data_IF_085449111792
#
_entry.id   IF_085449111792
#
_cell.length_a   1.000
_cell.length_b   1.000
_cell.length_c   1.000
_cell.angle_alpha   90.00
_cell.angle_beta   90.00
_cell.angle_gamma   90.00
#
_symmetry.space_group_name_H-M   'P 1'
#
loop_
_entity.id
_entity.type
_entity.pdbx_description
1 polymer ?
#
# COMPACT_ATOMS: atom_id res chain seq x y z
N UNK A 1 -28.51 49.99 7.95
CA UNK A 1 -28.07 48.67 8.27
C UNK A 1 -28.85 47.52 7.87
N UNK A 2 -29.18 47.44 6.69
CA UNK A 2 -29.71 46.01 6.08
C UNK A 2 -28.66 45.74 4.95
N UNK A 3 -27.75 46.32 4.45
CA UNK A 3 -26.60 45.85 3.31
C UNK A 3 -25.85 45.04 4.10
N UNK A 4 -25.27 44.87 4.73
CA UNK A 4 -24.18 44.56 5.85
C UNK A 4 -24.54 43.14 6.06
N UNK A 5 -25.89 42.54 6.15
CA UNK A 5 -26.71 41.56 6.39
C UNK A 5 -26.53 40.53 5.07
N UNK A 6 -26.60 40.53 3.96
CA UNK A 6 -26.82 40.38 2.71
C UNK A 6 -25.15 39.95 2.63
N UNK A 7 -24.36 40.35 2.35
CA UNK A 7 -23.24 40.01 2.31
C UNK A 7 -22.20 39.00 3.10
N UNK A 8 -22.78 38.56 4.49
CA UNK A 8 -22.22 37.78 5.45
C UNK A 8 -22.85 36.18 5.02
N UNK A 9 -24.36 36.50 4.87
CA UNK A 9 -24.53 35.41 4.43
C UNK A 9 -24.26 34.89 3.22
N UNK A 10 -23.88 35.44 2.12
CA UNK A 10 -23.67 34.76 1.03
C UNK A 10 -22.22 34.55 1.43
N UNK A 11 -20.86 35.17 1.82
CA UNK A 11 -19.95 34.40 1.87
C UNK A 11 -20.36 33.06 2.95
N UNK A 12 -20.84 32.86 3.67
CA UNK A 12 -21.66 31.82 4.64
C UNK A 12 -21.62 30.24 4.02
N UNK A 13 -22.47 30.91 2.71
CA UNK A 13 -22.90 29.69 1.97
C UNK A 13 -22.26 29.32 0.83
N UNK A 14 -20.76 30.48 0.77
CA UNK A 14 -20.25 29.75 -0.50
C UNK A 14 -18.97 29.00 0.30
N UNK A 15 -18.86 29.24 1.61
CA UNK A 15 -17.82 28.70 2.71
C UNK A 15 -18.50 27.14 2.79
N UNK A 16 -19.93 26.87 3.16
CA UNK A 16 -20.18 25.89 3.75
C UNK A 16 -20.61 25.09 1.99
N UNK A 17 -20.03 25.35 0.95
CA UNK A 17 -20.85 24.92 -0.47
C UNK A 17 -19.16 24.16 -0.38
N UNK A 18 -18.01 24.98 -0.47
CA UNK A 18 -16.56 24.33 -0.77
C UNK A 18 -16.22 23.68 0.33
N UNK A 19 -16.86 23.25 1.51
CA UNK A 19 -16.46 22.23 2.20
C UNK A 19 -17.85 20.71 2.02
N UNK A 20 -18.67 21.25 1.24
CA UNK A 20 -19.39 20.04 0.99
C UNK A 20 -18.63 19.56 -0.33
N UNK A 21 -18.39 20.17 -1.41
CA UNK A 21 -17.90 19.58 -2.40
C UNK A 21 -16.25 18.99 -2.08
N UNK A 22 -15.43 19.79 -1.04
CA UNK A 22 -14.20 19.36 -0.66
C UNK A 22 -14.24 17.43 0.34
N UNK A 23 -15.41 17.32 0.74
CA UNK A 23 -15.65 16.41 1.31
C UNK A 23 -16.56 15.35 0.34
N UNK A 24 -17.06 15.67 -0.86
CA UNK A 24 -17.13 15.18 -1.83
C UNK A 24 -16.53 14.57 -2.49
N UNK A 25 -15.72 15.38 -2.86
CA UNK A 25 -14.28 15.12 -3.99
C UNK A 25 -13.39 13.88 -2.70
N UNK A 26 -13.09 14.31 -1.46
CA UNK A 26 -12.21 13.12 -0.49
C UNK A 26 -13.38 12.33 -0.29
N UNK A 27 -14.29 12.03 -0.52
CA UNK A 27 -15.21 10.90 -0.70
C UNK A 27 -15.14 10.10 -1.95
N UNK A 28 -15.47 10.21 -3.18
CA UNK A 28 -15.06 10.21 -4.40
C UNK A 28 -13.58 10.00 -4.26
N UNK A 29 -12.60 10.64 -4.29
CA UNK A 29 -11.07 10.34 -4.46
C UNK A 29 -10.93 8.75 -3.36
N UNK A 30 -11.38 8.42 -2.28
CA UNK A 30 -11.18 7.63 -1.60
C UNK A 30 -11.84 6.57 -1.78
N UNK A 31 -13.25 6.78 -2.23
CA UNK A 31 -14.15 5.55 -3.15
C UNK A 31 -13.31 4.72 -4.46
N UNK A 32 -12.45 5.52 -5.26
CA UNK A 32 -11.99 5.44 -6.27
C UNK A 32 -10.84 4.79 -6.02
N UNK A 33 -10.19 4.92 -4.90
CA UNK A 33 -8.60 3.95 -4.67
C UNK A 33 -9.29 2.95 -4.32
N UNK A 34 -10.45 2.53 -3.27
CA UNK A 34 -10.93 1.72 -2.23
C UNK A 34 -11.24 0.43 -3.43
N UNK A 35 -11.60 1.09 -4.62
CA UNK A 35 -12.02 0.29 -5.74
C UNK A 35 -10.87 -0.32 -6.25
N UNK A 36 -9.30 0.47 -6.70
CA UNK A 36 -8.37 0.05 -7.48
C UNK A 36 -7.64 -0.55 -6.79
N UNK A 37 -8.09 -0.76 -5.05
CA UNK A 37 -6.92 -1.71 -4.47
C UNK A 37 -7.46 -2.83 -4.33
N UNK A 38 -9.31 -3.10 -4.26
CA UNK A 38 -9.86 -4.33 -4.72
C UNK A 38 -9.50 -5.33 -6.40
N UNK A 39 -9.92 -4.45 -7.28
CA UNK A 39 -8.86 -4.91 -8.45
C UNK A 39 -7.63 -5.45 -8.30
N UNK A 40 -6.92 -4.77 -7.77
CA UNK A 40 -5.40 -5.22 -7.98
C UNK A 40 -5.27 -6.15 -6.93
N UNK A 41 -6.27 -6.26 -6.12
CA UNK A 41 -6.10 -7.66 -5.10
C UNK A 41 -6.52 -8.79 -5.66
N UNK A 42 -7.55 -8.85 -6.76
CA UNK A 42 -8.85 -9.76 -6.96
C UNK A 42 -8.12 -10.32 -8.13
N UNK A 43 -6.67 -9.70 -9.17
CA UNK A 43 -6.07 -10.00 -9.94
C UNK A 43 -4.96 -10.82 -9.47
N UNK A 44 -5.08 -12.37 -9.97
CA UNK A 44 -4.51 -13.38 -9.97
C UNK A 44 -2.63 -12.69 -10.34
N UNK A 45 -2.25 -12.89 -9.32
CA UNK A 45 -0.53 -12.34 -9.37
C UNK A 45 0.13 -13.80 -9.12
N UNK A 46 1.07 -13.53 -10.30
CA UNK A 46 2.40 -15.05 -10.00
C UNK A 46 3.36 -14.48 -8.99
N UNK A 47 4.12 -15.08 -8.38
CA UNK A 47 4.60 -14.65 -7.49
C UNK A 47 6.19 -14.39 -8.13
N UNK A 48 6.66 -13.33 -7.54
CA UNK A 48 7.77 -12.63 -8.22
C UNK A 48 7.20 -11.51 -9.30
N UNK A 49 5.69 -11.28 -10.09
CA UNK A 49 5.58 -10.65 -11.27
C UNK A 49 5.38 -9.62 -11.03
N UNK A 50 6.23 -8.65 -11.62
CA UNK A 50 6.49 -7.38 -11.82
C UNK A 50 5.05 -6.59 -12.99
N UNK A 51 4.14 -5.86 -12.45
CA UNK A 51 3.40 -5.07 -13.83
C UNK A 51 3.94 -3.79 -13.81
N UNK A 52 3.42 -3.16 -14.95
CA UNK A 52 3.52 -1.02 -15.02
C UNK A 52 1.92 -1.13 -15.70
N UNK A 53 1.29 -0.03 -14.85
CA UNK A 53 0.24 0.88 -15.54
C UNK A 53 -0.03 2.20 -15.68
N UNK A 54 -0.22 2.78 -16.68
CA UNK A 54 -0.52 4.13 -16.77
C UNK A 54 -1.86 4.39 -16.40
N UNK A 55 -1.71 4.82 -14.69
CA UNK A 55 -2.58 5.93 -14.66
C UNK A 55 -3.06 7.24 -15.51
N UNK A 56 -4.26 7.35 -16.28
CA UNK A 56 -4.08 8.45 -17.56
C UNK A 56 -4.96 9.32 -16.90
N UNK A 57 -5.48 9.07 -15.36
CA UNK A 57 -6.37 10.34 -14.92
C UNK A 57 -5.26 11.17 -14.26
N UNK A 58 -4.14 10.79 -13.81
CA UNK A 58 -2.75 11.39 -12.57
C UNK A 58 -1.95 11.52 -13.68
N UNK A 59 -1.88 10.96 -14.50
CA UNK A 59 -0.45 11.01 -15.83
C UNK A 59 0.86 10.28 -14.76
N UNK A 60 0.65 9.25 -13.96
CA UNK A 60 1.65 8.81 -13.21
C UNK A 60 1.35 7.00 -13.63
N UNK A 61 2.78 6.28 -13.30
CA UNK A 61 3.19 5.40 -13.73
C UNK A 61 2.77 4.48 -12.62
N UNK A 62 1.97 3.03 -12.10
CA UNK A 62 1.85 2.60 -11.11
C UNK A 62 2.48 1.34 -11.64
N UNK A 63 3.91 0.84 -10.76
CA UNK A 63 4.39 -0.34 -10.50
C UNK A 63 4.61 -0.70 -9.36
N UNK A 64 4.05 -2.38 -9.82
CA UNK A 64 3.47 -3.27 -8.92
C UNK A 64 4.09 -4.38 -8.98
N UNK A 65 4.87 -5.21 -7.54
CA UNK A 65 4.87 -6.16 -8.31
C UNK A 65 4.40 -7.08 -6.92
N UNK A 66 4.00 -8.43 -7.00
CA UNK A 66 3.12 -9.25 -6.63
C UNK A 66 4.32 -10.40 -6.37
N UNK A 67 3.88 -10.73 -4.73
CA UNK A 67 4.65 -11.53 -3.58
C UNK A 67 3.41 -12.56 -3.07
N UNK A 68 4.10 -13.50 -3.46
CA UNK A 68 3.20 -14.40 -2.66
C UNK A 68 3.91 -15.36 -1.39
N UNK A 69 4.18 -14.88 -0.27
CA UNK A 69 4.83 -15.45 1.36
C UNK A 69 3.86 -16.50 1.45
N UNK A 70 4.87 -17.35 2.12
CA UNK A 70 3.91 -18.84 2.66
C UNK A 70 4.42 -18.91 4.46
N UNK A 71 3.06 -19.10 5.16
CA UNK A 71 3.97 -19.20 6.23
C UNK A 71 2.56 -20.71 6.98
N UNK A 72 2.70 -20.81 8.14
CA UNK A 72 1.92 -21.94 8.40
C UNK A 72 0.82 -22.11 8.40
N UNK A 73 -0.17 -20.71 8.31
CA UNK A 73 -1.35 -20.63 8.13
C UNK A 73 -2.03 -20.42 6.29
N UNK A 74 -0.82 -20.67 5.40
CA UNK A 74 -1.28 -20.64 4.04
C UNK A 74 -0.46 -19.07 3.32
N UNK A 75 -0.79 -19.55 2.13
CA UNK A 75 0.04 -18.35 1.48
C UNK A 75 -0.94 -16.91 1.34
N UNK A 76 -0.03 -16.01 1.57
CA UNK A 76 -0.56 -14.72 1.59
C UNK A 76 -0.69 -13.80 0.29
N UNK A 77 -1.18 -13.16 -0.25
CA UNK A 77 -0.95 -11.87 -1.73
C UNK A 77 -0.45 -11.14 -0.94
N UNK A 78 1.06 -10.36 -1.15
CA UNK A 78 1.69 -9.40 -0.88
C UNK A 78 1.88 -8.26 -2.57
N UNK A 79 0.98 -6.76 -2.73
CA UNK A 79 1.40 -6.12 -3.58
C UNK A 79 2.14 -5.43 -3.11
N UNK A 80 3.52 -5.18 -3.69
CA UNK A 80 3.92 -3.69 -3.11
C UNK A 80 4.12 -3.05 -4.61
N UNK A 81 3.75 -1.93 -4.25
CA UNK A 81 3.21 -0.83 -5.52
C UNK A 81 3.95 0.78 -4.92
N UNK A 82 4.36 1.44 -6.59
CA UNK A 82 4.69 2.78 -6.40
C UNK A 82 4.11 3.32 -7.81
N UNK A 83 4.12 4.90 -7.21
CA UNK A 83 3.68 5.53 -8.40
C UNK A 83 4.38 6.84 -8.59
N UNK A 84 4.67 6.71 -9.75
CA UNK A 84 5.69 7.57 -10.22
C UNK A 84 5.26 8.57 -11.29
N UNK A 85 5.40 10.12 -11.49
CA UNK A 85 5.19 10.69 -12.58
C UNK A 85 5.22 10.43 -13.90
N UNK A 86 4.61 10.37 -14.99
CA UNK A 86 5.13 10.55 -15.94
C UNK A 86 6.41 11.07 -17.30
N UNK A 87 6.60 12.73 -16.85
CA UNK A 87 7.88 12.91 -16.98
C UNK A 87 8.90 12.05 -15.76
N UNK A 88 10.40 12.00 -16.18
CA UNK A 88 11.40 11.83 -15.99
C UNK A 88 11.29 12.23 -14.51
N UNK A 89 11.11 10.96 -13.66
CA UNK A 89 10.84 12.07 -12.02
C UNK A 89 12.58 12.12 -11.78
N UNK A 90 12.80 13.46 -11.51
CA UNK A 90 14.04 14.04 -10.74
C UNK A 90 13.93 13.47 -9.73
N UNK A 91 13.29 12.73 -9.01
CA UNK A 91 13.73 12.32 -7.69
C UNK A 91 12.42 11.35 -7.91
N UNK A 92 13.31 10.09 -6.76
CA UNK A 92 12.63 8.60 -6.42
C UNK A 92 10.87 9.23 -5.68
N UNK A 93 10.00 8.28 -5.63
CA UNK A 93 8.71 8.34 -4.88
C UNK A 93 9.36 8.50 -3.31
N UNK A 94 8.93 9.43 -2.72
CA UNK A 94 8.59 9.43 -1.14
C UNK A 94 8.70 8.60 -0.53
N UNK A 95 7.36 8.04 -0.81
CA UNK A 95 6.66 6.61 0.12
C UNK A 95 6.44 5.45 -1.21
N UNK A 96 5.88 4.16 -0.71
CA UNK A 96 5.59 3.13 -1.38
C UNK A 96 4.92 2.66 -0.65
N UNK A 97 3.67 2.26 -1.54
CA UNK A 97 2.49 1.83 -1.11
C UNK A 97 2.60 0.32 -0.79
N UNK A 98 2.25 -0.53 0.51
CA UNK A 98 2.05 -1.68 0.55
C UNK A 98 0.80 -2.11 0.50
N UNK A 99 0.16 -3.08 -0.53
CA UNK A 99 -1.41 -3.63 -0.22
C UNK A 99 -0.91 -5.22 -0.14
N UNK A 100 -1.86 -5.74 1.03
CA UNK A 100 -2.03 -6.73 1.59
C UNK A 100 -3.52 -7.44 1.06
N UNK A 101 -3.63 -8.54 0.35
CA UNK A 101 -4.73 -9.54 0.15
C UNK A 101 -4.75 -10.96 0.54
N UNK A 102 -5.33 -10.93 1.98
CA UNK A 102 -5.29 -12.42 2.87
C UNK A 102 -6.22 -12.80 1.82
N UNK A 103 -5.70 -13.43 0.57
CA UNK A 103 -6.66 -14.67 -0.46
C UNK A 103 -7.10 -15.62 0.12
N UNK A 104 -8.25 -16.91 -0.69
CA UNK A 104 -8.79 -17.52 -0.62
C UNK A 104 -7.93 -18.93 0.38
N UNK A 105 -7.11 -18.65 -0.05
CA UNK A 105 -5.93 -19.72 0.65
C UNK A 105 -5.49 -19.34 2.19
N UNK A 106 -5.92 -18.76 2.53
CA UNK A 106 -5.44 -18.42 4.48
C UNK A 106 -6.76 -18.52 5.26
N UNK A 107 -6.72 -19.30 6.46
CA UNK A 107 -7.64 -19.15 7.23
C UNK A 107 -8.28 -18.32 7.72
N UNK A 108 -9.59 -17.56 7.62
CA UNK A 108 -9.89 -16.40 8.13
C UNK A 108 -9.85 -16.31 9.69
N UNK A 109 -9.84 -17.39 10.17
CA UNK A 109 -9.76 -17.57 11.66
C UNK A 109 -8.06 -17.53 12.64
N UNK A 110 -7.07 -17.37 11.52
CA UNK A 110 -6.21 -17.43 11.88
C UNK A 110 -5.69 -15.83 11.75
N UNK A 111 -6.27 -14.90 11.05
CA UNK A 111 -5.68 -13.50 10.64
C UNK A 111 -6.37 -13.21 12.16
N UNK A 112 -5.46 -12.59 12.96
CA UNK A 112 -5.12 -12.32 14.70
C UNK A 112 -5.29 -11.24 15.19
N UNK A 113 -4.95 -10.20 14.03
CA UNK A 113 -4.76 -8.55 14.08
C UNK A 113 -4.60 -7.42 12.84
N UNK A 114 -4.19 -6.65 12.51
CA UNK A 114 -3.94 -5.46 12.11
C UNK A 114 -2.15 -5.30 12.08
N UNK A 115 -1.70 -6.26 12.15
CA UNK A 115 0.16 -6.26 12.13
C UNK A 115 0.51 -6.34 10.64
N UNK A 116 1.27 -5.06 10.82
CA UNK A 116 2.22 -5.99 9.49
C UNK A 116 3.87 -5.33 10.40
N UNK A 117 4.22 -6.22 10.07
CA UNK A 117 5.75 -6.51 10.86
C UNK A 117 7.15 -7.17 9.68
N UNK A 118 8.11 -6.28 9.10
CA UNK A 118 9.13 -7.03 9.11
C UNK A 118 10.49 -7.05 9.58
N UNK A 119 10.75 -8.57 10.05
CA UNK A 119 12.23 -8.22 10.84
C UNK A 119 13.39 -9.21 9.77
N UNK A 120 14.30 -7.93 9.63
CA UNK A 120 15.25 -8.32 8.71
C UNK A 120 16.60 -8.89 9.32
N UNK A 121 17.09 -10.05 8.78
CA UNK A 121 18.61 -10.26 9.16
C UNK A 121 18.03 -10.78 10.37
N UNK A 122 17.06 -11.30 10.86
CA UNK A 122 16.97 -11.79 12.54
C UNK A 122 18.14 -12.47 13.55
N UNK A 123 19.05 -12.69 12.67
CA UNK A 123 19.93 -13.94 12.82
C UNK A 123 21.72 -13.35 13.01
N UNK A 124 21.49 -11.42 11.84
CA UNK A 124 22.78 -11.11 11.94
C UNK A 124 22.41 -10.11 13.20
N UNK A 125 23.70 -9.21 14.31
CA UNK A 125 24.21 -8.14 15.19
C UNK A 125 23.51 -7.10 14.23
N UNK A 126 22.85 -7.11 13.29
CA UNK A 126 22.18 -5.92 12.54
C UNK A 126 20.82 -6.18 12.45
N UNK A 127 20.39 -7.16 12.90
CA UNK A 127 19.05 -7.00 12.77
C UNK A 127 18.25 -5.99 13.14
N UNK A 128 16.84 -5.40 12.28
CA UNK A 128 16.35 -4.58 11.94
C UNK A 128 15.22 -4.91 12.10
N UNK A 129 13.75 -4.25 12.93
CA UNK A 129 12.59 -3.74 12.30
C UNK A 129 12.10 -3.16 11.57
N UNK A 130 10.91 -3.04 10.65
CA UNK A 130 9.99 -2.16 10.16
C UNK A 130 8.37 -2.74 10.43
N UNK A 131 8.18 -1.66 11.31
CA UNK A 131 6.73 -1.48 11.94
C UNK A 131 5.73 -0.86 11.07
N UNK A 132 4.81 -1.23 10.26
CA UNK A 132 4.02 -0.65 9.13
C UNK A 132 2.44 -0.78 10.04
N UNK A 133 2.81 -1.63 11.26
CA UNK A 133 0.94 -1.64 11.75
C UNK A 133 0.46 -0.69 12.30
N UNK A 134 0.83 0.32 12.47
CA UNK A 134 0.09 1.87 12.99
C UNK A 134 -0.01 2.33 11.76
N UNK A 135 -0.05 1.94 10.68
CA UNK A 135 -0.05 2.83 8.87
C UNK A 135 -0.88 1.82 8.26
N UNK A 136 -1.24 0.34 8.84
CA UNK A 136 -1.83 -0.53 8.41
C UNK A 136 -3.56 0.20 8.58
N UNK A 137 -4.60 0.00 7.16
CA UNK A 137 -5.89 0.13 6.98
C UNK A 137 -6.27 -1.16 6.88
N UNK A 138 -7.80 -1.60 6.94
CA UNK A 138 -8.38 -2.74 6.16
C UNK A 138 -9.51 -1.71 5.28
N UNK A 139 -9.98 -2.06 4.76
CA UNK A 139 -10.79 -1.54 3.55
C UNK A 139 -11.79 -1.77 4.19
N UNK A 140 -12.27 -3.27 4.05
CA UNK A 140 -13.56 -3.62 5.22
C UNK A 140 -13.55 -4.19 6.61
N UNK A 141 -13.71 -3.34 7.88
CA UNK A 141 -13.83 -3.50 9.05
C UNK A 141 -15.08 -4.22 9.73
N UNK A 142 -16.02 -4.69 8.77
CA UNK A 142 -17.10 -5.60 9.21
C UNK A 142 -16.66 -6.47 10.22
N UNK A 143 -16.90 -6.52 11.39
CA UNK A 143 -16.49 -7.09 12.62
C UNK A 143 -17.38 -8.81 12.36
N UNK A 144 -17.90 -9.32 11.16
CA UNK A 144 -18.12 -10.49 10.85
C UNK A 144 -17.68 -10.99 9.61
N UNK A 145 -17.00 -9.92 8.92
CA UNK A 145 -16.53 -10.47 7.37
C UNK A 145 -14.91 -10.96 8.04
N UNK A 146 -14.01 -11.65 6.94
CA UNK A 146 -12.68 -11.96 7.04
C UNK A 146 -12.12 -10.63 6.49
N UNK A 147 -10.91 -10.63 7.26
CA UNK A 147 -10.01 -9.42 6.72
C UNK A 147 -9.38 -9.78 5.50
N UNK A 148 -9.83 -9.88 4.42
CA UNK A 148 -9.39 -10.03 3.12
C UNK A 148 -8.63 -8.78 2.67
N UNK A 149 -8.55 -7.87 2.67
CA UNK A 149 -7.89 -6.31 2.27
C UNK A 149 -7.09 -5.49 3.37
N UNK A 150 -5.83 -5.46 3.38
CA UNK A 150 -5.09 -4.45 4.15
C UNK A 150 -4.04 -2.87 2.82
N UNK A 151 -4.24 -2.09 3.90
CA UNK A 151 -3.18 -1.41 3.02
C UNK A 151 -2.19 -0.59 3.92
N UNK A 152 -0.94 -0.41 3.59
CA UNK A 152 0.02 0.37 4.69
C UNK A 152 1.15 0.79 3.84
N UNK A 153 1.41 2.45 3.89
CA UNK A 153 2.54 2.87 3.56
C UNK A 153 4.09 2.94 4.41
N UNK A 154 4.70 2.71 3.46
CA UNK A 154 6.28 2.25 3.99
C UNK A 154 7.20 3.64 3.18
N UNK A 155 8.02 4.11 3.83
CA UNK A 155 8.77 5.20 4.00
C UNK A 155 9.37 4.59 2.74
N UNK A 156 10.81 5.68 2.27
CA UNK A 156 11.67 4.94 1.04
C UNK A 156 12.63 4.43 1.86
N UNK A 157 13.03 4.99 3.06
CA UNK A 157 13.84 4.45 4.16
C UNK A 157 14.00 2.63 4.69
N UNK A 158 12.81 2.64 4.88
CA UNK A 158 12.58 1.16 5.10
C UNK A 158 12.28 0.56 4.11
N UNK A 159 11.63 0.73 2.73
CA UNK A 159 12.12 0.14 1.77
C UNK A 159 13.03 -0.36 1.28
N UNK A 160 13.97 0.64 1.29
CA UNK A 160 15.58 0.59 1.39
C UNK A 160 16.24 -0.90 1.97
N UNK A 161 15.66 -0.67 3.17
CA UNK A 161 16.20 -1.57 5.04
C UNK A 161 16.01 -2.66 3.69
N UNK A 162 14.18 -3.09 3.18
CA UNK A 162 13.93 -4.22 2.73
C UNK A 162 14.78 -4.71 1.92
N UNK A 163 15.08 -3.99 0.52
CA UNK A 163 15.43 -4.56 -0.62
C UNK A 163 17.23 -4.92 -0.37
N UNK A 164 17.83 -4.51 0.60
CA UNK A 164 19.45 -4.60 1.13
C UNK A 164 19.41 -5.83 2.38
N UNK A 165 18.16 -6.81 2.25
CA UNK A 165 18.45 -7.75 4.02
C UNK A 165 18.63 -8.91 2.98
N UNK A 166 19.55 -9.80 3.39
CA UNK A 166 19.41 -10.99 2.70
C UNK A 166 18.65 -12.31 3.40
N UNK A 167 17.77 -11.49 5.05
CA UNK A 167 16.83 -12.82 5.29
C UNK A 167 15.60 -11.67 5.40
N UNK A 168 14.61 -11.88 4.97
CA UNK A 168 13.62 -11.46 5.57
C UNK A 168 12.39 -12.30 6.05
N UNK A 169 12.03 -11.81 7.50
CA UNK A 169 10.27 -13.10 8.19
C UNK A 169 9.85 -11.29 8.07
N UNK A 170 8.36 -12.22 7.89
CA UNK A 170 7.44 -11.04 8.39
C UNK A 170 6.19 -11.67 9.31
N UNK A 171 5.23 -10.53 9.55
CA UNK A 171 4.32 -10.65 10.41
C UNK A 171 2.68 -9.75 9.45
N UNK A 172 2.48 -10.78 8.86
CA UNK A 172 1.45 -10.06 8.05
C UNK A 172 0.49 -10.57 8.50
N UNK A 173 -0.98 -9.58 8.94
CA UNK A 173 -2.11 -10.15 9.64
C UNK A 173 -2.09 -10.97 10.71
N UNK A 174 -1.10 -10.81 11.20
CA UNK A 174 -0.80 -11.85 12.99
C UNK A 174 -0.02 -12.64 12.11
N UNK A 175 -0.16 -13.21 10.84
CA UNK A 175 0.47 -14.73 10.39
C UNK A 175 2.24 -14.41 10.29
N UNK A 176 3.01 -15.19 10.45
CA UNK A 176 4.07 -15.66 10.45
C UNK A 176 4.46 -16.11 9.00
N UNK A 177 5.17 -15.36 8.38
CA UNK A 177 5.56 -15.21 6.85
C UNK A 177 6.72 -15.30 6.80
N UNK A 178 7.25 -16.13 5.98
CA UNK A 178 8.92 -16.13 5.31
C UNK A 178 9.21 -15.91 3.97
N UNK A 179 10.12 -15.03 3.25
CA UNK A 179 10.36 -14.80 1.83
C UNK A 179 11.46 -15.72 1.11
N UNK A 180 10.90 -16.26 0.34
CA UNK A 180 11.95 -16.82 -0.16
C UNK A 180 13.09 -15.89 -1.08
N UNK A 181 14.21 -16.50 -1.74
CA UNK A 181 15.54 -15.70 -2.16
C UNK A 181 14.79 -15.18 -3.55
N UNK A 182 14.03 -15.94 -4.21
CA UNK A 182 13.40 -15.52 -5.71
C UNK A 182 12.41 -14.39 -5.33
N UNK A 183 12.24 -14.10 -3.87
CA UNK A 183 11.19 -12.98 -3.95
C UNK A 183 11.96 -11.85 -3.72
N UNK A 184 12.63 -12.49 -2.35
CA UNK A 184 13.38 -10.92 -2.14
C UNK A 184 14.44 -10.46 -3.77
N UNK A 185 14.79 -11.28 -4.32
CA UNK A 185 15.52 -10.63 -5.56
C UNK A 185 14.16 -10.03 -6.46
N UNK A 186 13.51 -10.69 -6.59
CA UNK A 186 11.74 -9.81 -7.36
C UNK A 186 11.59 -8.74 -6.67
N UNK A 187 11.89 -8.26 -5.32
CA UNK A 187 12.35 -7.19 -4.56
C UNK A 187 13.15 -6.40 -5.04
N UNK A 188 14.29 -6.80 -4.99
CA UNK A 188 15.34 -6.05 -5.62
C UNK A 188 15.49 -5.25 -7.14
N UNK A 189 15.01 -6.33 -8.03
CA UNK A 189 14.54 -5.77 -9.68
C UNK A 189 13.87 -4.69 -9.33
N UNK A 190 12.40 -4.96 -8.86
CA UNK A 190 11.70 -4.17 -8.39
C UNK A 190 12.13 -2.61 -7.66
N UNK A 191 12.69 -2.57 -6.86
CA UNK A 191 13.62 -0.92 -6.49
C UNK A 191 14.46 -0.55 -7.57
N UNK A 192 14.96 -1.74 -8.19
CA UNK A 192 16.04 -1.20 -9.43
C UNK A 192 15.22 -0.19 -10.61
N UNK A 193 13.87 -0.73 -10.83
CA UNK A 193 12.51 0.19 -11.58
C UNK A 193 12.20 1.37 -10.90
N UNK A 194 12.07 1.55 -9.84
CA UNK A 194 11.50 2.16 -9.21
C UNK A 194 12.65 3.58 -8.67
N UNK A 195 13.56 3.01 -8.67
CA UNK A 195 14.63 3.94 -7.54
C UNK A 195 15.39 4.61 -9.03
N UNK A 196 15.40 4.18 -9.90
CA UNK A 196 16.15 4.40 -11.37
C UNK A 196 15.80 5.82 -11.63
N UNK A 197 16.81 7.00 -12.11
CA UNK A 197 16.71 8.02 -12.15
C UNK A 197 16.43 7.51 -13.93
N UNK A 198 15.24 8.52 -14.56
CA UNK A 198 15.30 8.34 -15.34
C UNK A 198 15.87 9.08 -16.09
N UNK A 199 16.58 8.05 -17.14
CA UNK A 199 17.56 8.56 -18.39
C UNK A 199 17.02 9.73 -19.59
#
# INVERSE_FOLDING_TARGET
MRTALVLVLLVIGAVGAARAIARAAVGEAGLAVARQLQDVLAAKWRDGEIRSEVISSTRETEISLGLLPSGQHGTLTLVLSARLPQRPPVEPPGTLQIRIGAGLNVNPNAIRGLVLRFVLDPKSPQATTIDASDRLRALDLDPSASLDNASAEITLVEFIQLLRADVIAGQILGLDVSFTEKQRDAMRDFGMRVLRPAR
#
